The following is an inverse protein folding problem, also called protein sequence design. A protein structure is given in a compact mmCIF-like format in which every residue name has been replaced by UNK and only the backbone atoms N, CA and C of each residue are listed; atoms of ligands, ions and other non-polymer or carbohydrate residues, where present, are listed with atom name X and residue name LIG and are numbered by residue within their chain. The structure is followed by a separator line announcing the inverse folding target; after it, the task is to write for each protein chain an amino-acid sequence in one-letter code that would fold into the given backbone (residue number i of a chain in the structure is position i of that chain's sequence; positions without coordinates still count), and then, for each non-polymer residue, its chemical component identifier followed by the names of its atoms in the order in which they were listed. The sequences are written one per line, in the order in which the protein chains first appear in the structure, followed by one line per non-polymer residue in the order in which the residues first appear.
data_IF_444274996538
#
_entry.id   IF_444274996538
#
_cell.length_a   1.000
_cell.length_b   1.000
_cell.length_c   1.000
_cell.angle_alpha   90.00
_cell.angle_beta   90.00
_cell.angle_gamma   90.00
#
_symmetry.space_group_name_H-M   'P 1'
#
loop_
_entity.id
_entity.type
_entity.pdbx_description
1 polymer ?
#
# COMPACT_ATOMS: atom_id res chain seq x y z
N UNK A 1 9.96 -10.16 6.01
CA UNK A 1 10.31 -9.13 4.47
C UNK A 1 12.10 -8.39 5.55
N UNK A 2 12.67 -8.19 4.87
CA UNK A 2 14.20 -7.48 5.04
C UNK A 2 13.93 -6.19 5.39
N UNK A 3 13.74 -5.28 6.41
CA UNK A 3 13.84 -4.08 6.51
C UNK A 3 14.38 -3.18 5.47
N UNK A 4 15.18 -3.71 4.74
CA UNK A 4 15.54 -2.69 3.80
C UNK A 4 14.96 -2.96 2.30
N UNK A 5 14.06 -3.90 2.31
CA UNK A 5 13.11 -4.01 1.21
C UNK A 5 11.84 -3.31 1.92
N UNK A 6 11.83 -2.89 2.68
CA UNK A 6 10.64 -2.04 2.99
C UNK A 6 11.11 -0.70 3.19
N UNK A 7 11.92 -0.22 3.38
CA UNK A 7 12.39 1.07 3.40
C UNK A 7 12.84 1.30 1.73
N UNK A 8 13.19 0.50 0.68
CA UNK A 8 12.96 1.07 -0.54
C UNK A 8 11.70 1.35 -0.51
N UNK A 9 10.49 0.68 -0.57
CA UNK A 9 9.28 0.86 -0.52
C UNK A 9 8.83 2.16 -0.37
N UNK A 10 9.02 2.52 0.91
CA UNK A 10 8.75 3.61 1.81
C UNK A 10 9.59 4.79 0.73
N UNK A 11 10.77 4.57 0.87
CA UNK A 11 11.62 5.86 0.67
C UNK A 11 11.53 6.63 -0.71
N UNK A 12 11.51 5.81 -1.60
CA UNK A 12 11.48 5.77 -2.91
C UNK A 12 10.58 6.62 -3.49
N UNK A 13 9.66 6.90 -2.81
CA UNK A 13 9.00 7.48 -3.35
C UNK A 13 8.62 8.71 -2.91
N UNK A 14 8.90 8.61 -1.79
CA UNK A 14 8.16 9.52 -1.19
C UNK A 14 8.78 10.66 -1.46
N UNK A 15 9.35 10.57 -2.44
CA UNK A 15 9.94 10.97 -3.26
C UNK A 15 8.96 11.48 -3.53
N UNK A 16 8.50 11.87 -4.00
CA UNK A 16 8.26 12.46 -4.72
C UNK A 16 7.71 13.06 -5.05
N UNK A 17 7.09 13.19 -4.68
CA UNK A 17 6.68 14.13 -5.28
C UNK A 17 5.46 13.45 -5.73
N UNK A 18 5.02 13.27 -4.94
CA UNK A 18 4.47 12.45 -4.43
C UNK A 18 3.04 13.28 -5.31
N UNK A 19 2.65 14.03 -5.07
CA UNK A 19 1.67 14.38 -5.03
C UNK A 19 1.61 14.78 -6.30
N UNK A 20 2.32 15.33 -6.87
CA UNK A 20 2.40 15.61 -8.57
C UNK A 20 2.43 14.07 -9.34
N UNK A 21 2.62 13.24 -8.57
CA UNK A 21 2.54 12.10 -9.65
C UNK A 21 1.52 11.62 -10.04
N UNK A 22 0.79 11.71 -9.22
CA UNK A 22 -0.47 11.18 -9.57
C UNK A 22 -1.43 11.33 -9.90
N UNK A 23 -1.84 12.67 -9.57
CA UNK A 23 -2.62 13.27 -9.79
C UNK A 23 -3.04 13.31 -11.25
N UNK A 24 -3.25 13.87 -12.37
CA UNK A 24 -4.02 13.83 -13.49
C UNK A 24 -3.58 12.02 -14.45
N UNK A 25 -2.71 11.41 -13.98
CA UNK A 25 -2.51 10.41 -15.02
C UNK A 25 -3.03 9.45 -14.73
N UNK A 26 -3.77 9.52 -13.03
CA UNK A 26 -3.95 8.39 -12.86
C UNK A 26 -5.44 8.22 -13.48
N UNK A 27 -5.76 6.80 -13.30
CA UNK A 27 -7.20 6.34 -14.41
C UNK A 27 -7.35 6.78 -16.04
N UNK A 28 -6.74 7.38 -16.26
CA UNK A 28 -6.51 7.73 -17.72
C UNK A 28 -6.62 6.59 -18.85
N UNK A 29 -5.75 5.70 -18.85
CA UNK A 29 -5.47 4.88 -19.54
C UNK A 29 -5.66 3.16 -18.75
N UNK A 30 -6.13 3.26 -17.56
CA UNK A 30 -5.98 1.99 -16.75
C UNK A 30 -7.39 1.22 -17.57
N UNK A 31 -7.38 -0.08 -17.18
CA UNK A 31 -8.86 -0.48 -17.46
C UNK A 31 -9.57 -0.89 -16.00
N UNK A 32 -10.69 -1.12 -15.90
CA UNK A 32 -11.07 -1.54 -15.07
C UNK A 32 -10.32 -2.26 -13.91
N UNK A 33 -9.90 -3.09 -14.12
CA UNK A 33 -9.16 -3.93 -13.19
C UNK A 33 -7.56 -3.53 -12.40
N UNK A 34 -7.26 -2.41 -13.33
CA UNK A 34 -5.89 -1.76 -12.71
C UNK A 34 -6.51 -0.29 -11.70
N UNK A 35 -7.94 -0.12 -12.71
CA UNK A 35 -8.36 1.27 -11.29
C UNK A 35 -8.92 0.41 -10.12
N UNK A 36 -9.15 -0.69 -10.38
CA UNK A 36 -9.96 -1.15 -8.80
C UNK A 36 -8.48 -1.51 -8.13
N UNK A 37 -7.43 -2.22 -8.78
CA UNK A 37 -6.22 -2.17 -7.86
C UNK A 37 -5.93 -1.16 -7.32
N UNK A 38 -5.71 0.22 -7.85
CA UNK A 38 -5.53 1.39 -7.64
C UNK A 38 -6.25 1.35 -6.30
N UNK A 39 -7.59 1.64 -6.69
CA UNK A 39 -8.28 1.55 -5.17
C UNK A 39 -7.83 0.95 -3.77
N UNK A 40 -7.11 -0.32 -4.36
CA UNK A 40 -6.65 -1.13 -3.35
C UNK A 40 -5.75 -0.93 -2.68
N UNK A 41 -4.95 -0.64 -3.48
CA UNK A 41 -3.46 0.42 -3.37
C UNK A 41 -3.67 1.40 -2.31
N UNK A 42 -4.16 2.28 -2.48
CA UNK A 42 -4.88 3.13 -1.54
C UNK A 42 -5.38 3.01 -0.41
N UNK A 43 -6.24 1.89 -0.12
CA UNK A 43 -7.22 1.50 1.04
C UNK A 43 -5.95 0.47 1.66
N UNK A 44 -4.71 0.25 1.23
CA UNK A 44 -3.52 -0.72 1.58
C UNK A 44 -2.97 0.53 2.46
N UNK A 45 -2.74 1.74 1.69
CA UNK A 45 -1.73 2.60 2.35
C UNK A 45 -2.42 3.37 3.51
N UNK A 46 -3.75 3.84 3.31
CA UNK A 46 -4.18 4.36 4.40
C UNK A 46 -4.49 3.20 5.52
N UNK A 47 -4.78 2.22 5.11
CA UNK A 47 -4.60 1.19 6.81
C UNK A 47 -3.52 1.09 7.00
N UNK A 48 -2.49 1.00 6.37
CA UNK A 48 -1.39 1.12 6.71
C UNK A 48 -0.80 2.24 8.02
N UNK A 49 -0.76 3.82 7.43
CA UNK A 49 -1.27 4.94 8.28
C UNK A 49 -2.21 4.50 9.45
N UNK A 50 -2.78 4.05 9.55
CA UNK A 50 -3.83 3.81 10.69
C UNK A 50 -2.65 3.14 11.49
N UNK A 51 -2.65 1.77 11.10
CA UNK A 51 -2.03 1.07 12.24
C UNK A 51 -0.82 1.71 13.12
N UNK A 52 -0.03 2.40 12.23
CA UNK A 52 1.60 2.83 12.45
C UNK A 52 0.53 4.32 13.38
N UNK A 53 -0.14 4.60 13.34
CA UNK A 53 -0.80 5.95 14.49
C UNK A 53 -1.44 5.05 15.69
N UNK A 54 -1.75 3.96 15.43
CA UNK A 54 -2.36 3.55 16.74
C UNK A 54 -1.10 2.48 17.42
N UNK A 55 0.08 2.44 16.80
CA UNK A 55 0.89 1.97 17.17
C UNK A 55 2.03 2.78 18.40
N UNK A 56 2.12 4.35 17.36
CA UNK A 56 2.91 5.12 18.12
C UNK A 56 2.04 5.80 19.09
N UNK A 57 1.34 5.48 18.83
CA UNK A 57 0.17 6.15 20.35
C UNK A 57 -0.16 4.98 21.42
N UNK A 58 0.63 4.20 21.27
CA UNK A 58 0.40 3.24 22.51
C UNK A 58 -1.10 2.11 22.30
N UNK A 59 -1.43 2.14 21.10
CA UNK A 59 -2.76 1.87 21.29
C UNK A 59 -2.46 -0.06 21.20
N UNK A 60 -1.63 0.07 20.37
CA UNK A 60 -1.64 -1.53 19.32
C UNK A 60 -0.07 -1.52 19.83
N UNK A 61 0.70 -3.13 19.96
CA UNK A 61 1.91 -3.22 20.04
C UNK A 61 3.03 -2.72 18.85
N UNK A 62 4.15 -3.44 18.83
CA UNK A 62 4.77 -3.31 17.87
C UNK A 62 4.37 -4.77 16.76
N UNK A 63 4.41 -5.84 17.79
CA UNK A 63 3.89 -6.98 17.03
C UNK A 63 2.53 -7.33 16.49
N UNK A 64 1.70 -6.71 17.07
CA UNK A 64 0.46 -6.44 16.36
C UNK A 64 0.52 -5.97 15.54
N UNK A 65 0.77 -4.44 15.41
CA UNK A 65 1.12 -4.20 13.98
C UNK A 65 1.86 -4.68 13.04
N UNK A 66 2.72 -5.33 13.18
CA UNK A 66 2.94 -5.96 12.02
C UNK A 66 2.28 -7.22 11.46
N UNK A 67 1.75 -7.91 12.55
CA UNK A 67 0.72 -9.15 11.95
C UNK A 67 -0.16 -8.23 11.25
N UNK A 68 -0.56 -7.22 11.54
CA UNK A 68 -1.76 -6.89 10.69
C UNK A 68 -1.29 -6.26 9.69
N UNK A 69 -0.20 -5.65 9.38
CA UNK A 69 0.19 -5.27 8.46
C UNK A 69 0.38 -6.37 7.17
N UNK A 70 1.06 -7.48 7.86
CA UNK A 70 1.75 -8.44 7.29
C UNK A 70 0.04 -8.99 6.22
N UNK A 71 -1.29 -9.10 7.58
CA UNK A 71 -2.27 -9.79 6.93
C UNK A 71 -2.90 -8.81 5.66
N UNK A 72 -2.89 -7.62 5.67
CA UNK A 72 -2.95 -6.37 4.30
C UNK A 72 -1.86 -6.66 3.36
N UNK A 73 -0.79 -6.91 3.87
CA UNK A 73 -0.32 -7.45 2.33
C UNK A 73 -0.06 -8.46 1.47
N UNK A 74 -0.79 -9.38 2.12
CA UNK A 74 -1.25 -10.39 2.29
C UNK A 74 -2.58 -10.32 1.14
N UNK A 75 -3.31 -9.76 1.43
CA UNK A 75 -4.56 -9.34 1.13
C UNK A 75 -4.29 -8.64 -0.39
N UNK A 76 -3.33 -7.56 -0.28
CA UNK A 76 -3.00 -6.80 -1.58
C UNK A 76 -2.46 -7.78 -2.41
N UNK A 77 -1.77 -8.77 -2.24
CA UNK A 77 -1.02 -9.79 -3.16
C UNK A 77 -2.14 -10.34 -3.84
N UNK A 78 -2.73 -11.42 -3.12
CA UNK A 78 -3.88 -11.88 -3.58
C UNK A 78 -4.81 -11.08 -4.57
N UNK A 79 -5.01 -9.67 -4.30
CA UNK A 79 -5.59 -8.87 -5.25
C UNK A 79 -4.94 -8.63 -6.62
N UNK A 80 -3.46 -8.46 -6.07
CA UNK A 80 -3.06 -8.23 -7.25
C UNK A 80 -2.90 -9.38 -8.59
N UNK A 81 -2.82 -10.72 -8.15
CA UNK A 81 -3.03 -11.72 -8.57
C UNK A 81 -4.18 -11.88 -9.26
N UNK A 82 -5.41 -11.54 -8.68
CA UNK A 82 -6.52 -11.18 -9.43
C UNK A 82 -6.78 -10.44 -10.29
N UNK A 83 -6.41 -9.27 -9.84
CA UNK A 83 -6.88 -8.02 -11.08
C UNK A 83 -5.83 -7.66 -12.17
N UNK A 84 -4.40 -7.82 -11.99
CA UNK A 84 -3.22 -8.02 -12.77
C UNK A 84 -2.79 -8.82 -13.72
N UNK A 85 -3.53 -9.97 -13.60
CA UNK A 85 -2.60 -11.37 -14.16
C UNK A 85 -2.60 -10.99 -15.54
N UNK A 86 -4.02 -10.97 -16.48
CA UNK A 86 -3.52 -10.47 -17.54
C UNK A 86 -2.42 -9.82 -18.18
N UNK A 87 -1.66 -8.89 -17.56
CA UNK A 87 -0.74 -8.43 -18.10
C UNK A 87 0.42 -9.14 -18.05
#
# INVERSE_FOLDING_TARGET
MPLEEFKGVFQNEGIQSPLEGHSGYRGANWSPERLAFHQNLETFADRIGLIVGLQANGKIGQDQAFEDISKLWSQLKASSKELLRDN
#
